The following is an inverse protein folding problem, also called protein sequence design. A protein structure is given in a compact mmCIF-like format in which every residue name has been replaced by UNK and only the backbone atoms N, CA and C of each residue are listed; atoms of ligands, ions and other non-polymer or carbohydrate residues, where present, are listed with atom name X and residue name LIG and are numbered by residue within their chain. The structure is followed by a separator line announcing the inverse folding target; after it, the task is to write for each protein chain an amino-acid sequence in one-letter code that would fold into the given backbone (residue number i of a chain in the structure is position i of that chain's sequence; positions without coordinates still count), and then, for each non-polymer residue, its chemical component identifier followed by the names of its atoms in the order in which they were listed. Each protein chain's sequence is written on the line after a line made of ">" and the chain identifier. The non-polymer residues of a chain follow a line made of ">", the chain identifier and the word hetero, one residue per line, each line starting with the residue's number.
data_IF_287153283659
#
_entry.id   IF_287153283659
#
_cell.length_a   1.000
_cell.length_b   1.000
_cell.length_c   1.000
_cell.angle_alpha   90.00
_cell.angle_beta   90.00
_cell.angle_gamma   90.00
#
_symmetry.space_group_name_H-M   'P 1'
#
loop_
_entity.id
_entity.type
_entity.pdbx_description
1 polymer ?
#
# COMPACT_ATOMS: atom_id res chain seq x y z
N UNK A 1 3.15 1.84 3.67
CA UNK A 1 1.64 2.63 3.14
C UNK A 1 1.12 1.15 3.93
N UNK A 2 0.44 2.04 5.13
CA UNK A 2 0.05 1.26 6.32
C UNK A 2 -1.46 1.24 5.95
N UNK A 3 -1.98 0.20 6.56
CA UNK A 3 -3.44 -0.56 6.15
C UNK A 3 -4.12 0.73 6.90
N UNK A 4 -5.23 1.63 5.94
CA UNK A 4 -5.80 2.57 6.58
C UNK A 4 -6.85 2.14 7.79
N UNK A 5 -7.56 3.45 8.28
CA UNK A 5 -8.50 2.54 9.62
C UNK A 5 -9.86 2.93 8.76
N UNK A 6 -10.57 2.30 8.86
CA UNK A 6 -12.36 2.49 8.89
C UNK A 6 -13.28 2.35 9.91
N UNK A 7 -13.78 3.25 10.59
CA UNK A 7 -14.48 2.66 11.38
C UNK A 7 -15.83 2.20 11.10
N UNK A 8 -16.90 1.55 11.68
CA UNK A 8 -17.91 1.01 11.44
C UNK A 8 -18.65 1.66 10.57
N UNK A 9 -18.85 3.04 11.41
CA UNK A 9 -19.88 3.69 11.03
C UNK A 9 -19.18 4.59 9.92
N UNK A 10 -18.64 4.50 9.16
CA UNK A 10 -17.86 4.42 7.71
C UNK A 10 -17.71 3.20 6.89
N UNK A 11 -17.74 2.12 7.13
CA UNK A 11 -17.55 0.93 6.69
C UNK A 11 -18.51 1.16 5.36
N UNK A 12 -17.93 0.63 4.23
CA UNK A 12 -19.07 0.56 3.00
C UNK A 12 -18.92 -0.95 2.16
N UNK A 13 -17.59 -1.72 2.86
CA UNK A 13 -17.82 -3.36 2.11
C UNK A 13 -19.24 -4.29 2.56
N UNK A 14 -19.84 -4.04 1.62
CA UNK A 14 -20.89 -5.54 1.63
C UNK A 14 -20.73 -6.24 2.66
N UNK A 15 -19.58 -6.68 2.55
CA UNK A 15 -19.54 -8.31 3.03
C UNK A 15 -19.47 -7.82 4.44
N UNK A 16 -18.82 -6.95 4.91
CA UNK A 16 -18.39 -6.31 6.85
C UNK A 16 -20.05 -5.99 6.87
N UNK A 17 -20.63 -4.78 6.13
CA UNK A 17 -21.99 -4.20 6.75
C UNK A 17 -22.97 -5.98 6.93
N UNK A 18 -22.90 -6.65 5.68
CA UNK A 18 -23.79 -7.78 5.64
C UNK A 18 -23.60 -8.55 7.33
N UNK A 19 -22.39 -8.27 7.94
CA UNK A 19 -22.23 -9.11 9.46
C UNK A 19 -23.30 -8.82 10.50
N UNK A 20 -23.65 -7.72 10.71
CA UNK A 20 -24.08 -6.79 11.84
C UNK A 20 -23.26 -6.31 12.72
N UNK A 21 -21.80 -6.61 12.57
CA UNK A 21 -20.75 -6.98 14.12
C UNK A 21 -20.32 -6.07 14.07
N UNK A 22 -20.63 -4.82 14.89
CA UNK A 22 -19.93 -3.24 15.11
C UNK A 22 -18.52 -3.73 15.57
N UNK A 23 -17.81 -5.25 16.35
CA UNK A 23 -17.16 -5.31 17.28
C UNK A 23 -16.16 -6.45 16.12
N UNK A 24 -16.43 -6.80 15.12
CA UNK A 24 -15.04 -7.51 14.42
C UNK A 24 -15.34 -7.56 12.91
N UNK A 25 -16.31 -6.50 12.39
CA UNK A 25 -16.20 -6.14 11.31
C UNK A 25 -14.96 -6.24 10.21
N UNK A 26 -14.10 -5.81 10.85
CA UNK A 26 -12.84 -5.55 10.60
C UNK A 26 -11.90 -6.69 9.97
N UNK A 27 -12.07 -7.54 10.82
CA UNK A 27 -11.60 -8.69 10.14
C UNK A 27 -11.83 -9.67 9.14
N UNK A 28 -13.28 -8.79 8.05
CA UNK A 28 -14.02 -9.12 6.99
C UNK A 28 -13.66 -7.92 6.14
N UNK A 29 -13.33 -6.93 6.57
CA UNK A 29 -13.79 -5.68 5.86
C UNK A 29 -12.45 -5.44 5.05
N UNK A 30 -12.98 -5.67 3.61
CA UNK A 30 -11.71 -5.09 2.64
C UNK A 30 -11.35 -3.36 2.68
N UNK A 31 -12.32 -2.58 3.25
CA UNK A 31 -12.04 -0.79 3.18
C UNK A 31 -10.82 -0.30 3.40
N UNK A 32 -9.84 -1.43 4.43
CA UNK A 32 -8.91 -0.85 5.07
C UNK A 32 -7.30 -0.99 3.99
N UNK A 33 -7.78 -1.58 3.00
CA UNK A 33 -6.99 -1.46 1.51
C UNK A 33 -7.44 -0.86 0.64
N UNK A 34 -8.33 -0.40 0.81
CA UNK A 34 -8.81 0.33 0.04
C UNK A 34 -9.32 2.16 0.42
N UNK A 35 -8.74 2.35 1.04
CA UNK A 35 -8.39 3.83 1.20
C UNK A 35 -7.74 4.87 0.30
N UNK A 36 -8.06 6.16 0.30
CA UNK A 36 -7.26 7.11 -1.04
C UNK A 36 -6.12 6.89 -0.59
N UNK A 37 -5.59 7.27 -2.37
CA UNK A 37 -4.20 7.13 -2.57
C UNK A 37 -3.69 8.29 -2.49
N UNK A 38 -2.49 8.01 -1.48
CA UNK A 38 -1.55 9.29 -0.90
C UNK A 38 -0.24 9.75 -2.01
N UNK A 39 -0.92 10.78 -2.89
CA UNK A 39 0.18 11.12 -3.85
C UNK A 39 0.53 12.12 -3.08
N UNK A 40 0.52 13.00 -2.01
CA UNK A 40 1.39 14.42 -1.69
C UNK A 40 0.90 14.52 0.58
N UNK A 41 1.41 15.43 0.86
CA UNK A 41 1.22 15.96 2.05
C UNK A 41 -0.17 17.10 1.95
N UNK A 42 -0.63 17.26 0.83
CA UNK A 42 -1.64 18.38 0.62
C UNK A 42 -2.96 17.55 1.17
N UNK A 43 -4.10 18.24 0.93
CA UNK A 43 -5.68 18.24 1.41
C UNK A 43 -5.89 16.68 1.23
N UNK A 44 -6.37 15.74 1.68
CA UNK A 44 -6.48 14.79 1.88
C UNK A 44 -5.60 13.64 0.90
N UNK A 45 -4.06 13.76 1.57
CA UNK A 45 -3.29 13.32 0.71
C UNK A 45 -2.89 13.79 -0.53
N UNK A 46 -3.78 14.19 -1.55
CA UNK A 46 -3.63 15.01 -2.46
C UNK A 46 -4.66 13.99 -3.57
N UNK A 47 -5.50 13.20 -2.93
CA UNK A 47 -6.38 12.48 -4.09
C UNK A 47 -7.74 13.81 -4.03
N UNK A 48 -8.06 14.38 -3.21
CA UNK A 48 -8.82 15.50 -3.65
C UNK A 48 -9.01 16.24 -3.17
N UNK A 49 -9.62 17.19 -3.95
CA UNK A 49 -9.64 19.27 -3.29
C UNK A 49 -11.14 19.00 -2.54
N UNK A 50 -12.02 18.15 -2.38
CA UNK A 50 -13.14 18.00 -1.68
C UNK A 50 -13.29 18.07 -0.70
N UNK A 51 -14.40 18.38 0.21
CA UNK A 51 -13.99 18.45 1.86
C UNK A 51 -13.98 17.04 2.58
N UNK A 52 -14.33 16.00 2.14
CA UNK A 52 -14.07 14.78 2.15
C UNK A 52 -14.29 13.72 1.19
N UNK A 53 -13.78 12.18 1.65
CA UNK A 53 -13.10 11.83 0.44
C UNK A 53 -14.14 10.42 0.56
N UNK A 54 -14.59 8.96 -0.08
CA UNK A 54 -15.57 8.28 -0.10
C UNK A 54 -14.86 7.35 1.01
N UNK A 55 -13.86 7.04 1.50
CA UNK A 55 -13.44 6.56 2.79
C UNK A 55 -12.65 7.63 3.49
N UNK A 56 -12.13 7.51 4.54
CA UNK A 56 -10.89 7.84 5.59
C UNK A 56 -9.82 7.52 4.37
N UNK A 57 -9.16 8.76 4.29
CA UNK A 57 -7.27 8.67 4.31
C UNK A 57 -6.76 7.97 5.09
N UNK A 58 -5.87 7.09 4.67
CA UNK A 58 -4.99 6.60 5.92
C UNK A 58 -4.09 7.50 6.90
N UNK A 59 -3.53 7.03 7.77
CA UNK A 59 -3.05 7.88 8.64
C UNK A 59 -1.55 8.02 8.19
N UNK A 60 -0.81 8.53 8.70
CA UNK A 60 0.58 9.12 8.24
C UNK A 60 0.79 9.56 7.23
N UNK A 61 -0.02 9.83 5.91
CA UNK A 61 0.14 10.36 4.64
C UNK A 61 0.66 11.63 4.29
N UNK A 62 0.96 12.31 5.45
CA UNK A 62 2.23 13.81 5.94
C UNK A 62 3.46 13.18 5.07
N UNK A 63 3.74 11.81 5.72
CA UNK A 63 5.30 11.56 5.37
C UNK A 63 5.38 10.36 4.75
N UNK A 64 4.15 9.44 4.48
CA UNK A 64 4.11 8.25 3.60
C UNK A 64 3.65 8.41 2.10
N UNK A 65 3.61 9.26 1.50
CA UNK A 65 3.40 9.94 -0.16
C UNK A 65 4.70 9.79 -0.91
N UNK A 66 3.81 9.55 -2.21
CA UNK A 66 4.23 9.46 -3.76
C UNK A 66 5.74 11.15 -3.63
N UNK A 67 4.92 12.11 -3.31
CA UNK A 67 5.72 13.53 -3.40
C UNK A 67 6.96 13.90 -2.79
N UNK A 68 7.24 13.01 -1.43
CA UNK A 68 7.83 12.93 -0.29
C UNK A 68 9.28 11.78 -1.13
N UNK A 69 8.36 10.33 -1.47
CA UNK A 69 9.05 9.32 -1.77
C UNK A 69 9.94 9.90 -3.10
N UNK A 70 9.19 10.19 -3.43
CA UNK A 70 10.06 10.44 -5.01
C UNK A 70 11.51 11.74 -4.81
N UNK A 71 11.34 12.55 -4.02
CA UNK A 71 12.12 13.30 -3.75
C UNK A 71 13.46 13.15 -2.66
N UNK A 72 13.13 11.90 -2.15
CA UNK A 72 14.05 11.09 -0.86
C UNK A 72 15.27 10.38 -1.75
N UNK A 73 16.44 10.65 -1.42
CA UNK A 73 17.42 9.29 -1.67
C UNK A 73 17.41 8.08 -1.70
N UNK A 74 16.58 7.70 -0.67
CA UNK A 74 16.16 6.20 -0.67
C UNK A 74 14.48 6.06 0.16
N UNK A 75 14.10 5.70 -1.32
CA UNK A 75 12.29 5.54 -0.66
C UNK A 75 12.23 3.67 -1.42
N UNK A 76 10.71 3.62 -1.18
CA UNK A 76 10.23 2.39 -1.57
C UNK A 76 9.55 3.01 -3.07
N UNK A 77 9.63 3.75 -3.51
CA UNK A 77 9.75 4.43 -4.79
C UNK A 77 10.58 3.97 -5.49
N UNK A 78 11.83 4.48 -4.99
CA UNK A 78 13.42 4.88 -5.76
C UNK A 78 13.59 2.69 -6.02
N UNK A 79 13.39 1.99 -4.99
CA UNK A 79 13.82 0.54 -4.90
C UNK A 79 12.55 0.30 -6.14
N UNK A 80 10.74 0.54 -6.40
CA UNK A 80 10.28 -0.28 -7.37
C UNK A 80 10.71 0.41 -8.65
N UNK A 81 11.19 1.50 -8.66
CA UNK A 81 12.05 2.16 -10.20
C UNK A 81 13.04 1.61 -10.43
N UNK A 82 13.84 1.01 -9.45
CA UNK A 82 14.89 0.80 -10.01
C UNK A 82 14.46 -1.58 -10.47
N UNK A 83 14.12 -1.67 -9.67
CA UNK A 83 13.12 -3.50 -10.32
C UNK A 83 12.41 -2.80 -11.69
N UNK A 84 11.85 -2.32 -11.63
CA UNK A 84 11.21 -2.10 -13.51
C UNK A 84 12.31 -1.80 -14.43
N UNK A 85 13.26 -1.22 -13.90
CA UNK A 85 14.34 -1.29 -14.98
C UNK A 85 15.38 -2.75 -14.82
N UNK A 86 15.39 -3.01 -13.85
CA UNK A 86 16.19 -4.35 -13.81
C UNK A 86 15.26 -5.52 -14.21
N UNK A 87 14.33 -5.46 -14.71
CA UNK A 87 13.27 -6.42 -14.87
C UNK A 87 13.31 -6.47 -16.71
N UNK A 88 13.58 -5.75 -17.24
CA UNK A 88 14.09 -5.66 -18.56
C UNK A 88 15.42 -6.01 -18.84
N UNK A 89 16.34 -6.35 -18.41
CA UNK A 89 17.16 -7.15 -18.51
C UNK A 89 17.63 -8.70 -18.66
N UNK A 90 17.76 -9.52 -20.12
CA UNK A 90 17.85 -10.88 -20.23
C UNK A 90 17.90 -11.58 -19.13
N UNK A 91 18.65 -11.24 -18.16
CA UNK A 91 18.96 -12.28 -16.82
C UNK A 91 17.25 -12.40 -16.50
N UNK A 92 16.94 -11.23 -15.84
CA UNK A 92 15.26 -11.48 -15.35
C UNK A 92 13.96 -11.68 -16.72
N UNK A 93 14.03 -11.68 -18.06
CA UNK A 93 13.29 -11.91 -18.69
C UNK A 93 13.44 -13.34 -19.13
N UNK A 94 14.44 -13.73 -19.57
CA UNK A 94 14.86 -15.67 -19.86
C UNK A 94 15.80 -16.66 -19.06
N UNK A 95 16.44 -15.73 -17.68
CA UNK A 95 17.83 -16.30 -17.00
C UNK A 95 17.27 -17.60 -16.32
N UNK A 96 17.61 -17.94 -16.01
CA UNK A 96 17.24 -19.76 -14.75
C UNK A 96 17.26 -18.86 -14.01
N UNK A 97 15.72 -19.18 -12.89
CA UNK A 97 15.60 -18.85 -11.29
C UNK A 97 16.35 -20.15 -10.53
N UNK A 98 17.16 -19.91 -9.45
CA UNK A 98 17.53 -21.01 -8.39
C UNK A 98 17.50 -20.22 -6.96
N UNK A 99 16.76 -21.13 -6.26
CA UNK A 99 16.71 -20.32 -4.62
C UNK A 99 17.00 -21.66 -3.82
N UNK A 100 17.52 -21.17 -2.73
CA UNK A 100 18.00 -21.42 -1.32
C UNK A 100 17.60 -20.92 -0.21
N UNK A 101 16.70 -21.47 0.84
CA UNK A 101 16.81 -21.03 2.33
C UNK A 101 17.88 -21.30 2.46
N UNK A 102 18.45 -20.30 3.11
CA UNK A 102 19.85 -20.65 4.02
C UNK A 102 19.93 -21.17 5.43
N UNK A 103 18.38 -20.37 6.07
CA UNK A 103 18.80 -20.69 7.46
C UNK A 103 17.03 -20.07 7.62
N UNK A 104 16.26 -20.05 8.73
CA UNK A 104 14.71 -20.00 8.91
C UNK A 104 14.80 -17.72 8.62
N UNK A 105 15.66 -17.38 8.73
CA UNK A 105 15.74 -15.69 8.70
C UNK A 105 16.55 -15.28 7.32
N UNK A 106 17.36 -16.16 6.36
CA UNK A 106 17.55 -16.03 5.23
C UNK A 106 17.47 -17.12 3.97
N UNK A 107 16.80 -16.21 2.93
CA UNK A 107 16.65 -16.41 1.62
C UNK A 107 17.16 -15.81 0.45
N UNK A 108 17.90 -16.49 -0.72
CA UNK A 108 19.16 -16.36 -1.24
C UNK A 108 18.18 -16.68 -2.80
N UNK A 109 18.51 -16.08 -3.38
CA UNK A 109 18.28 -16.36 -5.18
C UNK A 109 19.03 -15.66 -5.82
N UNK A 110 19.23 -16.68 -7.39
CA UNK A 110 20.14 -16.24 -8.61
C UNK A 110 19.19 -16.45 -9.69
#
# INVERSE_FOLDING_TARGET
>A
MVNGFVPWTETKDPLACNTDDPVNFIDVSRDPVRTPFQWSNGKNAGFSEAESTWLPVAEGYENINVANQRSAVRSHYQVYRTLISLRMRSAFRLGRYDSLALNNDVFAFK
#
